data_IF_837219067538
#
_entry.id   IF_837219067538
#
_cell.length_a   1.000
_cell.length_b   1.000
_cell.length_c   1.000
_cell.angle_alpha   90.00
_cell.angle_beta   90.00
_cell.angle_gamma   90.00
#
_symmetry.space_group_name_H-M   'P 1'
#
loop_
_entity.id
_entity.type
_entity.pdbx_description
1 polymer ?
#
# COMPACT_ATOMS: atom_id res chain seq x y z
N UNK A 1 12.30 9.99 17.03
CA UNK A 1 12.29 11.08 15.90
C UNK A 1 11.27 11.65 15.16
N UNK A 2 10.15 11.44 15.51
CA UNK A 2 8.77 12.21 15.13
C UNK A 2 9.01 13.37 15.46
N UNK A 3 8.63 12.83 17.45
CA UNK A 3 8.82 14.03 18.36
C UNK A 3 9.70 15.36 18.12
N UNK A 4 10.79 14.64 17.87
CA UNK A 4 11.83 15.14 17.48
C UNK A 4 11.43 16.40 16.16
N UNK A 5 11.15 16.18 15.25
CA UNK A 5 10.69 16.54 14.25
C UNK A 5 9.68 17.44 14.16
N UNK A 6 8.48 17.05 15.07
CA UNK A 6 7.75 17.63 15.45
C UNK A 6 7.83 19.28 16.68
N UNK A 7 8.60 18.92 17.38
CA UNK A 7 9.44 20.13 18.40
C UNK A 7 10.29 21.05 17.05
N UNK A 8 10.55 20.80 16.45
CA UNK A 8 11.93 21.57 15.27
C UNK A 8 11.10 22.35 14.50
N UNK A 9 9.74 21.27 14.04
CA UNK A 9 9.16 22.30 12.41
C UNK A 9 7.67 22.01 12.86
N UNK A 10 7.32 23.19 13.08
CA UNK A 10 5.05 23.68 13.14
C UNK A 10 4.49 23.05 11.82
N UNK A 11 5.02 22.63 10.78
CA UNK A 11 4.78 21.55 9.99
C UNK A 11 4.03 20.24 9.91
N UNK A 12 4.52 19.95 11.22
CA UNK A 12 4.83 18.38 11.67
C UNK A 12 3.87 18.38 13.26
N UNK A 13 2.84 18.05 13.31
CA UNK A 13 1.79 16.92 13.94
C UNK A 13 2.01 15.90 14.71
N UNK A 14 1.71 15.37 15.63
CA UNK A 14 2.04 14.26 16.33
C UNK A 14 0.26 13.95 16.85
N UNK A 15 -0.39 13.31 16.35
CA UNK A 15 -1.67 12.27 17.28
C UNK A 15 -1.58 10.93 17.61
N UNK A 16 -2.12 10.81 18.58
CA UNK A 16 -2.54 9.42 19.22
C UNK A 16 -3.74 9.07 18.65
N UNK A 17 -3.91 7.83 18.44
CA UNK A 17 -5.21 7.10 18.18
C UNK A 17 -5.21 5.76 19.25
N UNK A 18 -6.46 5.15 19.35
CA UNK A 18 -6.67 3.78 20.12
C UNK A 18 -5.59 2.98 20.80
N UNK A 19 -5.75 2.02 21.52
CA UNK A 19 -4.72 1.59 21.84
C UNK A 19 -4.42 0.10 20.88
N UNK A 20 -3.47 -0.02 20.71
CA UNK A 20 -2.72 -1.32 20.02
C UNK A 20 -3.04 -2.44 20.63
N UNK A 21 -3.15 -3.65 20.99
CA UNK A 21 -2.75 -5.04 21.28
C UNK A 21 -1.09 -5.30 22.00
N UNK A 22 -0.46 -4.16 22.15
CA UNK A 22 0.35 -4.23 22.52
C UNK A 22 0.26 -3.28 23.87
N UNK A 23 -0.85 -2.41 23.45
CA UNK A 23 -0.68 -1.78 24.96
C UNK A 23 -0.41 -0.23 24.38
N UNK A 24 0.58 -0.51 23.43
CA UNK A 24 0.83 1.16 22.99
C UNK A 24 -0.19 1.85 22.26
N UNK A 25 0.04 3.50 21.85
CA UNK A 25 -1.10 3.85 21.37
C UNK A 25 -0.88 3.55 19.62
N UNK A 26 -1.55 3.76 18.43
CA UNK A 26 -1.61 3.96 17.11
C UNK A 26 -1.35 5.19 17.16
N UNK A 27 -0.06 5.76 16.03
CA UNK A 27 0.49 6.93 16.49
C UNK A 27 -0.01 7.50 14.83
N UNK A 28 -0.69 9.03 14.41
CA UNK A 28 -0.60 9.86 13.14
C UNK A 28 0.18 10.94 13.09
N UNK A 29 1.50 10.25 12.16
CA UNK A 29 2.24 12.01 12.11
C UNK A 29 1.24 12.35 10.92
N UNK A 30 1.50 13.94 10.77
CA UNK A 30 0.52 15.41 10.08
C UNK A 30 2.08 16.04 9.23
N UNK A 31 1.82 15.76 8.38
CA UNK A 31 2.59 17.08 7.46
C UNK A 31 1.63 18.04 6.87
N UNK A 32 1.26 19.13 7.45
CA UNK A 32 0.71 20.49 6.53
C UNK A 32 1.65 21.99 6.75
N UNK A 33 1.42 22.80 5.68
CA UNK A 33 2.35 23.49 5.37
C UNK A 33 2.29 24.69 6.44
N UNK A 34 0.23 24.82 6.85
CA UNK A 34 0.29 26.03 7.68
C UNK A 34 0.31 25.06 9.32
N UNK A 35 0.93 23.92 9.12
CA UNK A 35 0.31 22.94 10.56
C UNK A 35 -0.82 22.79 10.71
N UNK A 36 -1.35 21.80 12.28
CA UNK A 36 -2.41 21.02 12.02
C UNK A 36 -2.07 21.03 13.55
N UNK A 37 -3.33 21.53 14.61
CA UNK A 37 -3.55 21.80 15.87
C UNK A 37 -4.46 20.87 16.47
N UNK A 38 -5.98 20.64 15.81
CA UNK A 38 -6.73 19.64 15.48
C UNK A 38 -6.61 18.92 14.29
N UNK A 39 -7.03 17.58 15.05
CA UNK A 39 -7.25 16.45 14.23
C UNK A 39 -8.59 16.88 13.23
N UNK A 40 -9.55 17.09 13.65
CA UNK A 40 -10.40 18.14 13.00
C UNK A 40 -10.61 18.39 11.62
N UNK A 41 -9.10 19.36 11.65
CA UNK A 41 -8.49 20.54 10.56
C UNK A 41 -8.72 19.49 9.41
N UNK A 42 -7.95 18.44 9.85
CA UNK A 42 -7.67 17.38 8.44
C UNK A 42 -8.58 16.92 7.53
N UNK A 43 -10.28 16.36 8.41
CA UNK A 43 -11.48 16.07 7.86
C UNK A 43 -12.49 16.82 7.11
N UNK A 44 -11.89 18.53 7.51
CA UNK A 44 -12.63 19.52 6.83
C UNK A 44 -11.54 20.55 5.81
N UNK A 45 -10.77 20.17 5.90
CA UNK A 45 -9.34 20.89 4.44
C UNK A 45 -9.75 20.76 3.20
N UNK A 46 -9.95 21.63 2.65
CA UNK A 46 -10.04 21.46 1.09
C UNK A 46 -8.91 20.71 0.48
N UNK A 47 -8.25 20.49 0.98
CA UNK A 47 -6.12 19.78 0.42
C UNK A 47 -6.57 18.46 0.35
N UNK A 48 -6.02 17.96 -0.87
CA UNK A 48 -5.55 16.67 -0.91
C UNK A 48 -5.08 15.62 0.13
N UNK A 49 -5.54 14.51 0.76
CA UNK A 49 -5.18 13.89 1.77
C UNK A 49 -4.72 12.53 1.31
N UNK A 50 -3.31 12.68 1.91
CA UNK A 50 -2.49 11.27 1.11
C UNK A 50 -2.27 10.21 2.84
N UNK A 51 -2.70 9.06 2.83
CA UNK A 51 -2.12 8.55 4.22
C UNK A 51 -1.42 7.53 3.99
N UNK A 52 -0.23 7.49 4.16
CA UNK A 52 1.08 6.41 4.18
C UNK A 52 0.38 5.34 5.44
N UNK A 53 0.33 3.97 5.41
CA UNK A 53 0.50 3.32 6.29
C UNK A 53 2.08 2.44 5.78
N UNK A 54 2.96 2.23 7.16
CA UNK A 54 3.76 1.84 7.26
C UNK A 54 4.00 0.48 8.34
N UNK A 55 4.85 -0.15 8.30
CA UNK A 55 4.87 -2.01 9.07
C UNK A 55 3.87 -2.33 9.41
N UNK A 56 2.67 -2.94 8.80
CA UNK A 56 1.69 -4.20 8.89
C UNK A 56 2.43 -4.98 9.46
N UNK A 57 3.88 -5.49 8.74
CA UNK A 57 4.56 -6.65 8.91
C UNK A 57 5.89 -5.67 9.12
N UNK A 58 6.53 -5.59 10.57
CA UNK A 58 7.28 -4.68 10.91
C UNK A 58 8.77 -4.87 10.37
N UNK A 59 9.14 -6.17 10.25
CA UNK A 59 10.50 -7.19 9.12
C UNK A 59 10.39 -6.15 7.95
N UNK A 60 9.39 -5.41 7.29
CA UNK A 60 9.44 -4.73 6.01
C UNK A 60 9.37 -3.62 6.34
N UNK A 61 10.58 -3.15 6.86
CA UNK A 61 10.73 -1.58 7.07
C UNK A 61 11.28 -0.65 6.46
N UNK A 62 11.09 -1.13 4.89
CA UNK A 62 11.71 0.11 3.66
C UNK A 62 10.81 1.37 3.76
N UNK A 63 9.16 1.53 3.86
CA UNK A 63 8.39 2.35 4.08
C UNK A 63 8.32 3.44 5.14
N UNK A 64 9.12 2.61 6.35
CA UNK A 64 9.46 3.25 7.90
C UNK A 64 10.22 4.10 7.63
N UNK A 65 11.58 3.55 7.18
CA UNK A 65 12.81 4.64 6.75
C UNK A 65 12.55 5.80 5.94
N UNK A 66 11.93 5.40 4.82
CA UNK A 66 11.50 5.78 3.24
C UNK A 66 10.81 6.80 4.20
N UNK A 67 9.84 7.16 4.52
CA UNK A 67 8.61 8.23 5.18
C UNK A 67 9.33 9.40 5.96
N UNK A 68 10.28 8.35 6.97
CA UNK A 68 11.64 9.26 8.24
C UNK A 68 12.39 10.38 7.15
N UNK A 69 12.54 9.84 6.01
CA UNK A 69 13.50 10.86 5.08
C UNK A 69 12.53 11.62 4.12
N UNK A 70 11.49 11.48 3.64
CA UNK A 70 10.38 12.02 2.82
C UNK A 70 9.74 13.14 3.90
N UNK A 71 9.69 13.38 5.35
CA UNK A 71 9.09 14.31 5.87
C UNK A 71 10.24 15.05 6.46
N UNK A 72 11.41 14.59 6.75
CA UNK A 72 12.60 15.48 7.01
C UNK A 72 12.93 16.51 5.74
N UNK A 73 12.75 15.69 4.77
CA UNK A 73 13.06 16.66 3.40
C UNK A 73 12.34 17.77 2.94
N UNK A 74 10.73 16.76 3.32
CA UNK A 74 9.29 18.33 2.54
C UNK A 74 9.85 19.17 4.03
N UNK A 75 10.37 19.39 5.35
CA UNK A 75 10.31 20.57 6.21
C UNK A 75 11.25 21.30 5.72
N UNK A 76 12.85 20.64 5.86
CA UNK A 76 13.70 21.34 5.74
C UNK A 76 14.34 21.77 3.97
N UNK A 77 13.39 21.73 2.87
CA UNK A 77 13.53 22.36 1.85
C UNK A 77 12.07 22.76 1.43
N UNK A 78 12.36 24.40 1.65
CA UNK A 78 11.07 25.81 0.98
C UNK A 78 10.08 24.96 -0.45
N UNK A 79 10.94 24.73 -1.62
CA UNK A 79 10.79 24.21 -2.86
C UNK A 79 9.87 23.20 -2.73
N UNK A 80 9.91 22.08 -1.83
CA UNK A 80 9.22 21.15 -1.43
C UNK A 80 8.07 20.86 -0.52
N UNK A 81 7.92 21.96 0.25
CA UNK A 81 6.94 22.80 1.21
C UNK A 81 6.02 23.77 0.48
N UNK A 82 6.47 24.35 -0.24
CA UNK A 82 5.81 25.08 -1.65
C UNK A 82 5.42 24.42 -2.47
N UNK A 83 5.64 23.28 -3.03
CA UNK A 83 5.23 22.37 -4.44
C UNK A 83 4.20 21.51 -3.56
N UNK A 84 4.29 20.81 -2.53
CA UNK A 84 3.15 20.39 -1.73
C UNK A 84 2.08 20.96 -0.54
N UNK A 85 1.86 22.65 -1.05
CA UNK A 85 0.90 23.34 -0.09
C UNK A 85 -0.59 22.71 -0.27
N UNK A 86 -0.78 22.16 -0.98
CA UNK A 86 -1.95 21.60 -1.22
C UNK A 86 -2.65 20.36 -0.74
N UNK A 87 -1.35 19.90 -0.17
CA UNK A 87 -1.39 18.42 0.63
C UNK A 87 -0.99 18.15 1.83
N UNK A 88 -2.05 17.73 2.18
CA UNK A 88 -1.99 16.76 3.77
C UNK A 88 -1.25 15.52 3.68
N UNK A 89 -0.30 15.35 4.36
CA UNK A 89 0.65 14.14 4.19
C UNK A 89 0.25 13.54 5.41
N UNK A 90 -0.29 12.55 5.68
CA UNK A 90 -0.49 11.78 6.57
C UNK A 90 0.45 10.20 6.67
N UNK A 91 0.84 10.16 7.66
CA UNK A 91 2.01 9.19 8.41
C UNK A 91 1.19 7.98 9.37
N UNK A 92 0.91 6.65 9.07
CA UNK A 92 1.47 5.97 10.18
C UNK A 92 2.57 5.58 10.47
N UNK A 93 3.40 5.81 11.20
CA UNK A 93 4.80 5.46 11.47
C UNK A 93 5.50 3.63 11.17
N UNK A 94 4.57 3.29 11.95
CA UNK A 94 4.00 1.92 12.68
C UNK A 94 3.36 1.06 12.95
N UNK A 95 2.21 0.58 12.10
CA UNK A 95 1.09 -0.15 12.08
C UNK A 95 1.06 -1.22 13.18
N UNK A 96 2.27 -2.14 12.90
CA UNK A 96 2.65 -3.08 14.11
C UNK A 96 3.25 -2.90 15.64
N UNK A 97 3.03 -2.14 16.25
CA UNK A 97 4.53 -1.72 17.00
C UNK A 97 4.60 -2.92 17.96
N UNK A 98 3.37 -4.25 18.04
CA UNK A 98 3.71 -5.02 18.99
C UNK A 98 4.85 -6.26 18.15
N UNK A 99 4.53 -6.01 16.83
CA UNK A 99 5.48 -6.74 15.85
C UNK A 99 7.34 -5.92 15.80
N UNK A 100 6.64 -4.84 15.83
CA UNK A 100 7.93 -3.77 15.89
C UNK A 100 9.10 -4.20 17.37
N UNK A 101 8.53 -3.87 18.13
CA UNK A 101 8.88 -4.59 19.30
C UNK A 101 9.59 -5.78 19.43
N UNK A 102 9.04 -6.82 18.73
CA UNK A 102 9.66 -8.07 18.83
C UNK A 102 10.55 -8.37 17.87
N UNK A 103 11.80 -7.08 18.29
CA UNK A 103 13.12 -7.22 16.99
C UNK A 103 13.89 -8.52 17.09
N UNK A 104 14.16 -9.32 15.55
CA UNK A 104 14.84 -9.80 15.80
C UNK A 104 15.81 -9.74 14.70
N UNK A 105 17.09 -10.95 13.88
CA UNK A 105 17.99 -11.23 12.53
C UNK A 105 17.22 -12.47 11.92
N UNK A 106 16.06 -13.09 11.94
CA UNK A 106 16.18 -14.42 11.76
C UNK A 106 15.01 -14.99 10.67
N UNK A 107 13.76 -14.18 11.45
CA UNK A 107 12.54 -14.41 10.58
C UNK A 107 11.78 -13.80 8.91
N UNK A 108 12.99 -13.13 8.82
CA UNK A 108 12.71 -12.88 7.55
C UNK A 108 14.23 -14.19 7.09
N UNK A 109 14.10 -15.27 6.58
CA UNK A 109 15.33 -15.66 6.07
C UNK A 109 15.10 -15.01 4.20
N UNK A 110 16.74 -14.73 3.87
CA UNK A 110 17.17 -14.30 2.71
C UNK A 110 16.67 -13.04 2.49
N UNK A 111 16.21 -12.27 3.53
CA UNK A 111 15.96 -11.19 2.91
C UNK A 111 17.39 -9.77 3.34
N UNK A 112 17.69 -8.88 2.17
CA UNK A 112 19.00 -8.50 2.32
C UNK A 112 18.80 -7.06 3.40
N UNK A 113 19.28 -6.94 4.54
CA UNK A 113 18.74 -6.07 5.41
C UNK A 113 16.81 -5.71 5.83
N UNK A 114 17.77 -4.64 6.53
CA UNK A 114 18.54 -4.45 7.50
C UNK A 114 18.96 -5.21 8.18
N UNK A 115 19.86 -5.64 9.20
CA UNK A 115 20.76 -6.31 10.40
C UNK A 115 19.73 -6.66 11.58
N UNK A 116 18.27 -5.88 12.00
CA UNK A 116 17.24 -6.26 13.02
C UNK A 116 15.76 -5.55 12.40
N UNK A 117 15.10 -6.27 12.37
CA UNK A 117 14.33 -5.76 12.06
C UNK A 117 12.92 -6.48 12.48
N UNK A 118 11.57 -6.06 12.43
CA UNK A 118 10.33 -6.49 13.50
C UNK A 118 9.80 -7.92 13.19
N UNK A 119 8.89 -8.60 13.86
CA UNK A 119 7.87 -9.91 13.07
C UNK A 119 6.79 -9.42 12.83
N UNK A 120 6.57 -10.24 12.24
CA UNK A 120 5.30 -10.27 11.10
C UNK A 120 3.66 -10.07 11.81
N UNK A 121 3.99 -11.09 12.83
CA UNK A 121 2.52 -11.00 13.88
C UNK A 121 2.93 -9.99 14.89
N UNK A 122 0.94 -9.40 15.08
CA UNK A 122 1.05 -8.49 16.35
C UNK A 122 0.93 -9.12 17.48
N UNK A 123 0.97 -8.02 19.08
CA UNK A 123 1.39 -9.25 20.40
C UNK A 123 0.20 -9.96 20.45
N UNK A 124 -0.71 -10.67 19.47
CA UNK A 124 -1.45 -11.48 19.73
C UNK A 124 -0.87 -12.85 18.56
N UNK A 125 -0.05 -12.64 17.92
CA UNK A 125 -0.10 -13.02 16.36
C UNK A 125 -0.62 -12.92 15.44
N UNK A 126 -1.41 -12.25 15.47
CA UNK A 126 -2.39 -11.84 14.29
C UNK A 126 -1.77 -11.16 13.02
N UNK A 127 -1.63 -11.68 11.66
CA UNK A 127 -1.60 -11.14 10.64
C UNK A 127 -2.51 -9.93 10.53
N UNK A 128 -1.72 -8.48 10.52
CA UNK A 128 -2.91 -7.63 10.49
C UNK A 128 -2.90 -7.29 9.21
N UNK A 129 -2.40 -7.64 8.19
CA UNK A 129 -3.39 -7.74 6.57
C UNK A 129 -3.90 -8.79 6.43
N UNK A 130 -4.63 -9.26 7.33
CA UNK A 130 -5.83 -9.67 6.92
C UNK A 130 -7.13 -9.52 7.94
N UNK A 131 -6.59 -8.78 8.38
CA UNK A 131 -8.07 -7.76 9.72
C UNK A 131 -8.67 -6.68 9.60
N UNK A 132 -8.19 -6.05 7.86
CA UNK A 132 -9.07 -4.49 8.23
C UNK A 132 -10.46 -5.05 8.15
N UNK A 133 -11.29 -5.37 7.57
CA UNK A 133 -12.80 -5.44 7.63
C UNK A 133 -12.76 -5.88 8.36
N UNK A 134 -12.58 -7.05 8.89
CA UNK A 134 -12.65 -8.02 10.29
C UNK A 134 -12.93 -7.36 11.60
N UNK A 135 -11.88 -6.79 11.63
CA UNK A 135 -11.55 -5.35 13.35
C UNK A 135 -11.19 -6.36 14.42
N UNK A 136 -10.57 -7.95 14.10
CA UNK A 136 -10.36 -8.61 15.34
C UNK A 136 -9.86 -8.02 16.40
N UNK A 137 -8.67 -6.99 15.63
CA UNK A 137 -7.64 -6.52 16.69
C UNK A 137 -7.69 -4.82 17.21
N UNK A 138 -7.21 -4.78 18.34
CA UNK A 138 -7.69 -3.43 18.48
C UNK A 138 -6.29 -2.51 17.00
N UNK A 139 -5.50 -3.20 16.99
CA UNK A 139 -4.93 -2.31 15.85
C UNK A 139 -5.52 -1.80 14.63
N UNK A 140 -6.71 -2.79 14.06
CA UNK A 140 -7.67 -2.50 12.86
C UNK A 140 -8.52 -1.57 13.19
N UNK A 141 -8.98 -1.03 14.41
CA UNK A 141 -9.82 -0.61 14.77
C UNK A 141 -9.11 0.90 15.28
N UNK A 142 -8.24 1.01 15.74
CA UNK A 142 -7.10 2.31 15.93
C UNK A 142 -7.36 2.78 14.34
N UNK A 143 -6.50 2.08 12.95
CA UNK A 143 -6.83 2.21 11.47
C UNK A 143 -7.63 2.65 11.12
N UNK A 144 -8.79 1.83 11.48
CA UNK A 144 -10.11 2.71 10.71
C UNK A 144 -10.45 3.83 11.59
N UNK A 145 -9.96 4.27 12.80
CA UNK A 145 -10.57 5.89 13.19
C UNK A 145 -9.58 6.74 12.74
N UNK A 146 -7.90 6.72 12.46
CA UNK A 146 -7.57 7.44 11.60
C UNK A 146 -8.09 7.36 10.08
N UNK A 147 -7.91 6.27 9.58
CA UNK A 147 -8.35 6.67 8.14
C UNK A 147 -9.57 6.79 7.57
N UNK A 148 -11.05 7.02 8.59
CA UNK A 148 -12.37 7.58 8.45
C UNK A 148 -11.63 9.46 9.15
N UNK A 149 -11.11 9.24 10.21
CA UNK A 149 -10.84 10.86 10.26
C UNK A 149 -10.11 11.53 9.19
N UNK A 150 -8.97 10.83 8.69
CA UNK A 150 -8.31 11.69 7.78
C UNK A 150 -9.03 11.66 6.04
N UNK A 151 -9.58 10.52 5.84
CA UNK A 151 -10.61 10.10 4.78
C UNK A 151 -9.78 10.24 3.46
N UNK A 152 -8.94 9.78 3.11
CA UNK A 152 -7.92 9.72 2.61
C UNK A 152 -8.39 10.03 0.71
N UNK A 153 -7.50 10.63 0.04
CA UNK A 153 -7.86 10.53 -1.41
C UNK A 153 -6.88 9.96 -2.23
N UNK A 154 -5.77 9.63 -1.56
CA UNK A 154 -4.75 8.58 -1.87
C UNK A 154 -4.30 7.64 -0.58
N UNK A 155 -3.70 6.33 -0.91
CA UNK A 155 -3.96 5.51 0.07
C UNK A 155 -2.36 4.76 -0.17
N UNK A 156 -1.47 4.61 0.40
CA UNK A 156 -0.07 4.06 0.04
C UNK A 156 0.00 3.00 1.32
N UNK A 157 0.26 1.60 0.75
CA UNK A 157 0.74 0.82 1.55
C UNK A 157 2.03 -0.02 1.32
N UNK A 158 2.88 0.17 2.91
CA UNK A 158 4.33 -0.01 1.87
C UNK A 158 4.88 -1.40 2.72
N UNK A 159 5.01 -2.49 1.64
CA UNK A 159 6.03 -3.73 2.01
C UNK A 159 7.10 -4.39 1.17
N UNK A 160 7.27 -5.44 1.75
CA UNK A 160 8.55 -6.34 1.41
C UNK A 160 8.04 -7.69 1.04
N UNK A 161 8.10 -8.00 -0.74
CA UNK A 161 7.65 -8.82 -1.12
C UNK A 161 9.10 -9.88 -1.07
N UNK A 162 8.34 -11.03 -1.14
CA UNK A 162 9.35 -12.19 -1.85
C UNK A 162 8.96 -13.36 -2.99
N UNK A 163 9.16 -14.37 -3.08
CA UNK A 163 8.57 -14.91 -4.41
C UNK A 163 9.99 -15.06 -5.47
N UNK A 164 9.59 -15.01 -6.68
CA UNK A 164 10.66 -15.06 -8.05
C UNK A 164 11.37 -13.67 -7.71
N UNK A 165 12.44 -14.13 -8.40
CA UNK A 165 13.63 -12.86 -8.51
C UNK A 165 13.56 -11.99 -9.99
N UNK A 166 13.91 -11.20 -9.82
CA UNK A 166 13.59 -10.22 -10.90
C UNK A 166 14.63 -8.91 -10.46
N UNK A 167 15.16 -8.67 -12.33
CA UNK A 167 15.48 -7.23 -12.14
C UNK A 167 15.40 -5.64 -10.87
N UNK A 168 13.87 -6.22 -11.33
CA UNK A 168 13.50 -4.38 -10.44
C UNK A 168 13.32 -4.53 -8.51
N UNK A 169 13.88 -3.69 -8.35
CA UNK A 169 13.61 -3.43 -6.40
C UNK A 169 12.56 -2.95 -5.88
N UNK A 170 11.43 -2.73 -6.82
CA UNK A 170 9.97 -2.34 -6.48
C UNK A 170 9.07 -2.77 -7.44
N UNK A 171 7.83 -3.08 -7.10
CA UNK A 171 7.00 -3.29 -7.92
C UNK A 171 5.93 -2.95 -7.06
N UNK A 172 4.48 -2.59 -8.03
CA UNK A 172 3.07 -1.81 -7.31
C UNK A 172 1.97 -2.77 -7.62
N UNK A 173 1.44 -2.41 -6.62
CA UNK A 173 0.01 -3.05 -6.77
C UNK A 173 -1.25 -2.08 -6.55
N UNK A 174 -1.69 -1.61 -7.66
CA UNK A 174 -2.92 -0.70 -7.19
C UNK A 174 -4.57 -1.53 -7.26
N UNK A 175 -5.10 -0.94 -6.48
CA UNK A 175 -6.21 -1.01 -5.96
C UNK A 175 -7.09 -1.86 -7.43
N UNK A 176 -7.32 -2.46 -7.55
CA UNK A 176 -8.01 -3.63 -9.09
C UNK A 176 -9.06 -2.61 -9.28
N UNK A 177 -8.68 -1.92 -10.33
CA UNK A 177 -9.63 -1.10 -11.21
C UNK A 177 -11.19 -1.38 -11.37
N UNK A 178 -11.79 -2.53 -11.35
CA UNK A 178 -12.77 -3.54 -11.85
C UNK A 178 -13.54 -3.07 -10.93
N UNK A 179 -13.06 -3.86 -9.36
CA UNK A 179 -13.74 -3.78 -8.27
C UNK A 179 -13.65 -2.33 -7.65
N UNK A 180 -13.07 -1.41 -7.73
CA UNK A 180 -13.35 0.48 -7.54
C UNK A 180 -14.18 1.01 -8.04
N UNK A 181 -14.12 0.42 -9.84
CA UNK A 181 -15.25 0.30 -10.75
C UNK A 181 -15.50 2.39 -11.15
N UNK A 182 -16.50 2.39 -11.91
CA UNK A 182 -16.85 3.51 -12.72
C UNK A 182 -15.48 4.49 -13.57
N UNK A 183 -15.99 5.64 -13.24
CA UNK A 183 -14.66 6.86 -14.04
C UNK A 183 -13.28 6.77 -12.79
N UNK A 184 -13.62 6.02 -11.87
CA UNK A 184 -12.57 6.06 -10.82
C UNK A 184 -11.61 5.34 -11.02
N UNK A 185 -12.30 3.91 -10.79
CA UNK A 185 -11.58 2.99 -11.49
C UNK A 185 -10.67 3.03 -12.89
N UNK A 186 -11.84 3.19 -13.89
CA UNK A 186 -10.92 3.58 -14.90
C UNK A 186 -9.42 5.15 -14.98
N UNK A 187 -9.63 6.03 -14.30
CA UNK A 187 -8.69 7.07 -14.16
C UNK A 187 -7.70 6.52 -13.13
N UNK A 188 -7.62 5.34 -12.32
CA UNK A 188 -6.57 4.35 -11.52
C UNK A 188 -6.07 3.94 -12.47
N UNK A 189 -6.48 3.48 -13.53
CA UNK A 189 -6.05 2.41 -14.75
C UNK A 189 -5.14 2.89 -15.77
N UNK A 190 -6.10 3.93 -16.42
CA UNK A 190 -5.81 4.45 -17.64
C UNK A 190 -4.49 5.92 -17.50
N UNK A 191 -4.96 6.29 -16.35
CA UNK A 191 -4.14 7.74 -15.67
C UNK A 191 -3.03 8.00 -14.85
N UNK A 192 -3.53 7.14 -13.58
CA UNK A 192 -2.77 7.78 -12.75
C UNK A 192 -1.39 6.74 -12.47
N UNK A 193 -2.11 5.68 -12.88
CA UNK A 193 -1.08 4.15 -13.27
C UNK A 193 0.46 4.43 -14.19
N UNK A 194 0.06 4.48 -15.69
CA UNK A 194 0.84 4.89 -16.09
C UNK A 194 1.70 5.62 -15.81
N UNK A 195 1.24 7.29 -15.86
CA UNK A 195 1.87 8.55 -15.35
C UNK A 195 2.61 7.89 -14.10
N UNK A 196 2.36 7.45 -12.93
CA UNK A 196 3.51 6.99 -12.10
C UNK A 196 4.82 6.07 -12.54
N UNK A 197 4.37 5.50 -13.62
CA UNK A 197 5.48 4.44 -13.82
C UNK A 197 6.59 5.97 -15.07
N UNK A 198 6.09 6.19 -15.83
CA UNK A 198 6.47 7.39 -16.79
C UNK A 198 8.00 8.16 -15.48
N UNK A 199 6.79 8.73 -14.24
CA UNK A 199 7.57 9.54 -13.40
C UNK A 199 9.04 8.79 -12.53
N UNK A 200 8.72 7.54 -12.35
CA UNK A 200 9.91 6.56 -11.61
C UNK A 200 10.72 6.42 -12.78
N UNK A 201 10.69 5.78 -14.22
CA UNK A 201 11.43 5.86 -15.20
C UNK A 201 11.82 6.65 -15.53
N UNK A 202 11.10 8.46 -15.42
CA UNK A 202 12.33 9.49 -15.60
C UNK A 202 13.57 9.46 -14.27
N UNK A 203 13.02 9.29 -13.77
CA UNK A 203 14.25 8.64 -11.90
C UNK A 203 15.00 7.73 -12.05
N UNK A 204 15.06 6.86 -13.45
CA UNK A 204 16.03 6.00 -13.27
C UNK A 204 15.79 4.63 -12.31
N UNK A 205 14.45 4.37 -11.82
CA UNK A 205 13.25 3.89 -11.03
C UNK A 205 12.70 2.77 -11.80
N UNK A 206 13.04 1.82 -12.13
CA UNK A 206 12.46 0.50 -12.72
C UNK A 206 11.32 -0.37 -12.16
N UNK A 207 10.12 -0.09 -12.28
CA UNK A 207 8.93 -0.55 -11.89
C UNK A 207 8.44 -1.66 -12.71
N UNK A 208 7.88 -2.46 -11.93
CA UNK A 208 6.42 -3.38 -12.65
C UNK A 208 5.23 -3.78 -12.10
N UNK A 209 4.50 -4.43 -12.00
CA UNK A 209 3.03 -5.06 -11.76
C UNK A 209 3.59 -5.91 -10.51
N UNK A 210 3.13 -6.23 -9.26
CA UNK A 210 2.84 -7.30 -8.55
C UNK A 210 3.56 -8.30 -8.70
N UNK A 211 4.94 -9.15 -8.74
CA UNK A 211 4.59 -10.19 -9.74
C UNK A 211 4.18 -11.53 -8.70
N UNK A 212 2.63 -11.77 -9.02
CA UNK A 212 2.26 -12.71 -8.32
C UNK A 212 2.42 -13.94 -8.64
N UNK A 213 3.09 -14.88 -8.69
CA UNK A 213 3.99 -16.34 -9.04
C UNK A 213 4.90 -16.92 -8.00
N UNK A 214 4.22 -18.03 -7.55
CA UNK A 214 4.82 -18.90 -7.25
C UNK A 214 5.13 -20.33 -7.64
N UNK A 215 6.34 -20.40 -6.87
CA UNK A 215 6.47 -22.09 -7.24
C UNK A 215 6.54 -22.43 -9.00
N UNK A 216 7.13 -21.17 -9.96
CA UNK A 216 6.82 -21.68 -11.37
C UNK A 216 7.65 -20.06 -11.52
N UNK A 217 7.97 -20.04 -12.95
CA UNK A 217 8.52 -18.75 -13.30
C UNK A 217 7.83 -17.65 -13.83
N UNK A 218 8.08 -16.55 -14.06
CA UNK A 218 6.94 -15.27 -14.51
C UNK A 218 6.00 -15.36 -15.98
N UNK A 219 7.39 -15.87 -16.83
CA UNK A 219 7.35 -16.29 -18.26
C UNK A 219 5.88 -16.29 -19.06
N UNK A 220 5.59 -17.32 -18.30
CA UNK A 220 3.98 -18.21 -18.23
C UNK A 220 2.50 -16.99 -18.09
N UNK A 221 3.24 -15.78 -17.73
CA UNK A 221 2.40 -14.79 -17.87
C UNK A 221 1.64 -14.77 -16.20
N UNK A 222 1.40 -13.88 -15.62
CA UNK A 222 0.78 -13.95 -14.40
C UNK A 222 -0.22 -13.01 -14.22
N UNK A 223 -1.36 -13.02 -13.02
CA UNK A 223 -2.70 -12.07 -13.24
C UNK A 223 -2.52 -11.39 -11.85
N UNK A 224 -2.64 -9.99 -11.67
CA UNK A 224 -2.84 -9.16 -10.93
C UNK A 224 -3.82 -9.39 -9.45
N UNK A 225 -3.24 -10.10 -8.33
CA UNK A 225 -3.58 -10.09 -7.37
C UNK A 225 -4.53 -9.24 -6.95
N UNK A 226 -5.73 -9.71 -6.93
CA UNK A 226 -6.98 -9.57 -5.87
C UNK A 226 -7.12 -9.43 -4.37
N UNK A 227 -6.96 -7.93 -4.10
CA UNK A 227 -7.09 -7.60 -2.84
C UNK A 227 -8.51 -7.51 -2.30
N UNK A 228 -8.92 -8.53 -1.90
CA UNK A 228 -10.19 -8.44 -1.43
C UNK A 228 -10.39 -7.45 0.19
N UNK A 229 -11.47 -7.45 0.82
CA UNK A 229 -11.34 -6.01 1.78
C UNK A 229 -10.51 -6.48 3.17
N UNK A 230 -10.38 -8.24 3.08
CA UNK A 230 -9.33 -8.22 4.12
C UNK A 230 -8.18 -7.65 4.18
N UNK A 231 -7.54 -7.05 3.26
CA UNK A 231 -6.43 -6.32 2.75
C UNK A 231 -6.80 -4.86 2.91
N UNK A 232 -5.34 -3.87 2.58
CA UNK A 232 -5.51 -2.76 3.06
C UNK A 232 -5.86 -1.97 2.47
N UNK A 233 -5.81 -2.29 0.54
CA UNK A 233 -6.03 -1.79 -0.68
C UNK A 233 -7.44 -2.35 -0.45
N UNK A 234 -7.45 -3.10 -0.63
CA UNK A 234 -9.07 -3.94 -0.55
C UNK A 234 -10.16 -3.14 0.33
N UNK A 235 -9.87 -3.13 1.80
CA UNK A 235 -10.74 -2.10 2.40
C UNK A 235 -10.73 -0.57 2.56
N UNK A 236 -9.46 -0.50 1.62
CA UNK A 236 -9.20 1.46 1.43
C UNK A 236 -10.52 1.87 -0.07
N UNK A 237 -10.64 0.59 -0.58
CA UNK A 237 -11.68 0.66 -2.45
C UNK A 237 -13.11 0.63 -1.63
N UNK A 238 -13.26 0.36 -0.70
CA UNK A 238 -14.60 0.78 -0.20
C UNK A 238 -15.57 1.98 0.13
N UNK A 239 -14.42 2.51 0.19
CA UNK A 239 -14.46 4.40 0.37
C UNK A 239 -13.92 5.33 -0.33
N UNK A 240 -13.77 4.76 -1.97
CA UNK A 240 -13.42 5.15 -2.97
C UNK A 240 -11.96 5.87 -2.91
N UNK A 241 -11.58 5.22 -1.98
CA UNK A 241 -9.72 5.56 -2.00
C UNK A 241 -8.74 5.05 -2.99
N UNK A 242 -7.81 5.61 -3.54
CA UNK A 242 -7.05 5.66 -4.64
C UNK A 242 -5.97 4.83 -3.71
N UNK A 243 -5.91 3.05 -3.65
CA UNK A 243 -4.88 2.61 -3.16
C UNK A 243 -3.73 2.42 -3.63
N UNK A 244 -2.65 2.12 -3.41
CA UNK A 244 -1.42 1.78 -3.32
C UNK A 244 -0.88 0.82 -2.59
N UNK A 245 -0.24 -0.25 -3.22
CA UNK A 245 0.52 -0.78 -2.14
C UNK A 245 1.77 -0.53 -2.91
N UNK A 246 2.77 -0.77 -2.47
CA UNK A 246 4.13 -0.84 -2.48
C UNK A 246 4.35 -2.25 -2.01
N UNK A 247 5.54 -3.21 -3.17
CA UNK A 247 5.93 -4.20 -2.83
C UNK A 247 7.65 -3.88 -3.20
N UNK A 248 8.46 -3.70 -2.16
CA UNK A 248 10.12 -4.36 -2.90
C UNK A 248 10.30 -5.19 -2.65
N UNK A 249 11.88 -5.81 -3.08
CA UNK A 249 12.14 -7.00 -3.38
C UNK A 249 13.27 -7.41 -2.58
N UNK A 250 12.32 -8.63 -1.65
CA UNK A 250 13.51 -8.46 -0.20
C UNK A 250 14.68 -9.16 -0.82
N UNK A 251 15.33 -9.82 -1.70
CA UNK A 251 16.62 -10.18 -2.07
C UNK A 251 17.48 -8.81 -2.54
N UNK A 252 16.92 -7.53 -2.82
CA UNK A 252 17.19 -6.50 -3.19
C UNK A 252 18.05 -5.41 -2.16
N UNK A 253 19.34 -5.09 -2.35
CA UNK A 253 20.06 -4.31 -0.86
C UNK A 253 18.68 -3.13 -0.55
N UNK A 254 19.16 -3.21 0.47
CA UNK A 254 18.22 -2.35 1.95
C UNK A 254 18.40 -1.41 0.97
N UNK A 255 19.44 -0.50 0.71
CA UNK A 255 19.31 1.34 0.96
C UNK A 255 18.40 1.27 -0.62
N UNK A 256 19.02 0.75 -1.55
CA UNK A 256 18.08 0.73 -2.91
C UNK A 256 16.81 0.88 -2.74
N UNK A 257 16.29 -0.34 -1.70
CA UNK A 257 14.42 -0.28 -1.74
C UNK A 257 14.04 1.01 -1.19
N UNK A 258 14.40 1.54 0.05
CA UNK A 258 14.48 2.49 0.75
C UNK A 258 14.57 3.69 -0.21
N UNK A 259 15.10 3.52 -0.69
CA UNK A 259 15.44 5.24 -1.93
C UNK A 259 14.36 4.96 -3.37
N UNK A 260 14.33 3.60 -3.47
CA UNK A 260 12.84 3.44 -4.82
C UNK A 260 11.63 3.80 -3.99
N UNK A 261 11.33 3.31 -2.73
CA UNK A 261 10.16 4.09 -1.95
C UNK A 261 9.78 4.96 -1.24
N UNK A 262 10.78 5.81 -1.48
CA UNK A 262 11.06 7.22 -0.92
C UNK A 262 10.66 7.89 -2.46
N UNK A 263 11.29 7.78 -3.65
CA UNK A 263 10.90 7.92 -4.99
C UNK A 263 9.51 7.69 -5.82
N UNK A 264 9.21 6.75 -5.18
CA UNK A 264 7.64 6.44 -5.45
C UNK A 264 6.71 7.33 -4.51
N UNK A 265 6.77 7.46 -3.43
CA UNK A 265 6.08 8.50 -2.65
C UNK A 265 5.80 9.70 -3.01
N UNK A 266 6.90 10.67 -3.40
CA UNK A 266 7.59 11.46 -4.26
C UNK A 266 6.13 11.65 -5.90
N UNK A 267 6.39 10.49 -6.52
CA UNK A 267 5.88 10.34 -7.60
C UNK A 267 4.43 10.50 -7.16
N UNK A 268 4.09 9.75 -6.12
CA UNK A 268 2.67 9.91 -6.19
C UNK A 268 2.11 11.22 -5.68
N UNK A 269 2.95 12.25 -4.67
CA UNK A 269 2.45 13.21 -4.26
C UNK A 269 2.77 14.34 -5.17
N UNK A 270 3.43 14.07 -6.55
CA UNK A 270 3.50 14.50 -7.79
C UNK A 270 2.14 14.94 -8.52
N UNK A 271 1.99 13.53 -8.72
CA UNK A 271 0.76 13.24 -9.66
C UNK A 271 -0.64 13.74 -8.81
N UNK A 272 -0.44 13.83 -7.45
CA UNK A 272 -1.66 13.83 -6.75
C UNK A 272 -1.95 15.47 -6.57
N UNK A 273 -0.83 16.20 -6.58
CA UNK A 273 -0.76 17.76 -6.39
C UNK A 273 -1.74 18.48 -7.96
N UNK A 274 -1.11 17.45 -9.22
CA UNK A 274 -1.19 17.82 -10.32
C UNK A 274 -2.67 17.42 -10.59
N UNK A 275 -3.48 16.71 -10.18
CA UNK A 275 -4.38 15.91 -10.23
C UNK A 275 -5.63 16.29 -8.98
N UNK A 276 -5.74 17.27 -8.41
CA UNK A 276 -6.22 17.37 -7.30
C UNK A 276 -7.71 17.42 -7.21
N UNK A 277 -8.11 18.07 -8.19
CA UNK A 277 -9.54 18.70 -8.47
C UNK A 277 -9.99 17.32 -9.18
N UNK A 278 -9.68 16.89 -10.11
CA UNK A 278 -9.88 15.42 -10.64
C UNK A 278 -10.30 14.36 -9.66
N UNK A 279 -8.94 14.01 -8.83
CA UNK A 279 -9.38 13.24 -7.89
C UNK A 279 -10.42 13.61 -7.07
N UNK A 280 -10.95 14.86 -6.24
CA UNK A 280 -11.75 14.83 -5.64
C UNK A 280 -13.35 14.44 -6.09
N UNK A 281 -13.10 15.19 -7.38
CA UNK A 281 -14.97 15.40 -8.57
C UNK A 281 -14.88 13.18 -8.58
N UNK A 282 -13.96 12.44 -8.79
CA UNK A 282 -14.27 11.62 -9.25
C UNK A 282 -14.41 10.44 -8.10
N UNK A 283 -14.16 11.19 -6.87
CA UNK A 283 -14.18 10.32 -5.78
C UNK A 283 -16.01 10.64 -5.59
N UNK A 284 -16.46 12.01 -5.20
CA UNK A 284 -17.47 12.61 -5.02
C UNK A 284 -18.23 11.82 -5.94
N UNK A 285 -18.16 11.76 -6.80
CA UNK A 285 -19.02 11.04 -7.79
C UNK A 285 -19.50 9.66 -7.64
N UNK A 286 -18.20 9.08 -7.66
CA UNK A 286 -18.21 7.59 -7.17
C UNK A 286 -19.40 7.05 -6.04
N UNK A 287 -19.14 7.99 -5.17
CA UNK A 287 -19.96 8.20 -3.69
C UNK A 287 -21.06 8.29 -3.98
N UNK A 288 -21.42 9.13 -4.67
CA UNK A 288 -22.69 9.44 -5.26
C UNK A 288 -23.54 8.24 -5.86
N UNK A 289 -22.81 7.72 -7.09
CA UNK A 289 -22.87 6.73 -7.88
C UNK A 289 -23.61 4.86 -7.10
N UNK A 290 -22.36 4.99 -6.03
CA UNK A 290 -22.75 3.57 -5.08
C UNK A 290 -24.06 4.22 -4.19
N UNK A 291 -24.69 5.14 -4.07
CA UNK A 291 -26.01 5.69 -3.39
C UNK A 291 -27.62 5.17 -4.11
N UNK A 292 -26.84 5.70 -5.39
CA UNK A 292 -27.66 4.94 -6.63
C UNK A 292 -28.25 3.56 -6.85
N UNK A 293 -27.42 2.95 -6.39
CA UNK A 293 -27.30 1.32 -6.74
C UNK A 293 -28.25 0.64 -6.05
N UNK A 294 -28.67 -0.50 -6.99
CA UNK A 294 -29.98 -1.54 -6.37
C UNK A 294 -28.97 -2.51 -6.09
N UNK A 295 -27.59 -3.05 -6.61
CA UNK A 295 -27.00 -4.05 -6.42
C UNK A 295 -25.78 -3.70 -6.03
N UNK A 296 -24.68 -4.79 -5.58
CA UNK A 296 -23.40 -4.91 -5.15
C UNK A 296 -22.65 -5.97 -5.71
N UNK A 297 -21.56 -5.73 -6.51
CA UNK A 297 -20.56 -6.67 -6.87
C UNK A 297 -19.98 -7.32 -5.48
N UNK A 298 -19.79 -8.42 -5.31
CA UNK A 298 -19.37 -9.19 -4.06
C UNK A 298 -18.21 -9.62 -4.55
N UNK A 299 -18.59 -11.01 -5.69
CA UNK A 299 -17.65 -11.68 -6.19
C UNK A 299 -17.00 -11.42 -7.38
N UNK A 300 -15.59 -11.82 -8.07
CA UNK A 300 -14.78 -11.36 -9.00
C UNK A 300 -13.70 -12.20 -9.91
N UNK A 301 -13.21 -12.42 -10.89
CA UNK A 301 -12.83 -13.39 -11.49
C UNK A 301 -11.76 -12.96 -12.39
N UNK A 302 -10.71 -13.48 -12.54
CA UNK A 302 -9.73 -12.47 -13.81
C UNK A 302 -10.46 -13.05 -15.13
N UNK A 303 -10.29 -12.32 -16.40
CA UNK A 303 -10.68 -12.55 -17.33
C UNK A 303 -9.58 -12.76 -18.54
N UNK A 304 -8.89 -14.41 -18.55
CA UNK A 304 -8.25 -14.73 -19.22
C UNK A 304 -8.14 -14.76 -20.55
N UNK A 305 -9.06 -14.00 -20.88
CA UNK A 305 -9.08 -13.27 -22.52
C UNK A 305 -8.78 -12.26 -22.59
N UNK A 306 -8.31 -11.14 -21.31
CA UNK A 306 -7.92 -9.68 -21.69
C UNK A 306 -6.72 -9.58 -20.89
N UNK A 307 -5.50 -9.58 -21.65
CA UNK A 307 -4.00 -9.15 -21.24
C UNK A 307 -3.27 -7.78 -21.47
N UNK A 308 -2.43 -7.47 -20.82
CA UNK A 308 -1.55 -6.57 -21.59
C UNK A 308 0.00 -7.28 -21.28
N UNK A 309 0.69 -6.96 -22.56
CA UNK A 309 2.33 -7.54 -22.23
C UNK A 309 2.94 -6.14 -21.60
N UNK A 310 3.58 -6.92 -20.85
CA UNK A 310 4.55 -6.71 -20.48
C UNK A 310 5.88 -7.00 -20.86
N UNK A 311 7.16 -5.47 -20.89
CA UNK A 311 8.09 -5.90 -21.04
C UNK A 311 8.91 -5.85 -19.68
N UNK A 312 9.01 -7.14 -19.37
CA UNK A 312 9.75 -7.52 -17.95
C UNK A 312 11.20 -8.30 -18.13
N UNK A 313 11.79 -7.64 -17.02
CA UNK A 313 13.14 -7.85 -16.89
C UNK A 313 13.24 -8.76 -15.52
N UNK A 314 13.98 -10.18 -15.87
CA UNK A 314 13.39 -11.27 -14.99
C UNK A 314 15.24 -11.78 -15.16
N UNK A 315 15.36 -13.09 -14.10
CA UNK A 315 16.30 -13.76 -14.28
C UNK A 315 16.01 -15.44 -14.63
N UNK A 316 16.38 -15.86 -15.32
CA UNK A 316 16.37 -17.61 -15.77
C UNK A 316 16.28 -18.26 -14.51
N UNK A 317 15.11 -19.12 -14.56
CA UNK A 317 14.67 -19.88 -13.21
C UNK A 317 15.06 -21.63 -13.72
N UNK A 318 15.34 -21.87 -12.89
CA UNK A 318 15.65 -23.44 -12.69
C UNK A 318 14.93 -24.19 -11.68
N UNK A 319 15.14 -25.69 -11.42
CA UNK A 319 15.25 -26.69 -10.71
C UNK A 319 16.37 -27.32 -10.39
N UNK A 320 16.63 -26.97 -9.11
CA UNK A 320 17.93 -27.50 -8.90
C UNK A 320 17.50 -28.35 -7.37
N UNK A 321 18.37 -29.32 -7.20
CA UNK A 321 18.89 -30.04 -6.01
C UNK A 321 18.67 -28.98 -4.53
N UNK A 322 17.66 -29.31 -3.62
CA UNK A 322 18.06 -28.36 -2.24
C UNK A 322 18.61 -29.04 -1.43
N UNK A 323 19.94 -27.87 -0.98
CA UNK A 323 21.02 -28.23 0.07
C UNK A 323 20.40 -28.26 1.72
N UNK A 324 19.45 -28.35 2.39
CA UNK A 324 18.32 -27.75 3.15
C UNK A 324 17.50 -29.15 3.34
N UNK A 325 16.60 -29.69 1.98
CA UNK A 325 15.46 -30.73 1.34
C UNK A 325 16.61 -31.34 1.14
N UNK A 326 15.92 -32.83 0.76
CA UNK A 326 15.84 -33.82 0.21
C UNK A 326 15.13 -33.77 -1.31
N UNK A 327 14.54 -32.21 -1.59
CA UNK A 327 13.96 -32.24 -2.66
C UNK A 327 14.68 -30.96 -3.63
N UNK A 328 14.08 -30.87 -4.40
CA UNK A 328 13.89 -29.86 -5.45
C UNK A 328 13.61 -28.16 -5.23
N UNK A 329 14.06 -27.22 -5.23
CA UNK A 329 13.63 -25.66 -5.50
C UNK A 329 13.91 -25.39 -6.91
N UNK A 330 13.24 -23.81 -6.83
CA UNK A 330 13.13 -23.32 -8.17
C UNK A 330 14.32 -21.96 -7.92
N UNK A 331 15.50 -21.84 -8.58
CA UNK A 331 16.38 -21.25 -8.41
C UNK A 331 16.79 -20.26 -9.36
N UNK A 332 16.55 -19.32 -9.46
CA UNK A 332 16.93 -18.14 -10.34
C UNK A 332 18.39 -17.46 -10.72
N UNK A 333 18.93 -17.63 -11.48
CA UNK A 333 19.99 -17.69 -11.92
C UNK A 333 20.63 -15.79 -12.40
N UNK A 334 20.86 -15.03 -11.09
CA UNK A 334 21.12 -13.53 -11.35
C UNK A 334 22.15 -12.99 -12.70
N UNK A 335 23.18 -14.21 -12.84
CA UNK A 335 24.22 -14.16 -14.40
C UNK A 335 23.52 -14.19 -15.85
N UNK A 336 21.50 -14.87 -15.77
CA UNK A 336 21.00 -14.86 -16.62
C UNK A 336 20.36 -13.90 -16.95
N UNK A 337 20.18 -12.58 -16.81
CA UNK A 337 18.78 -11.61 -16.94
C UNK A 337 18.28 -11.79 -18.22
N UNK A 338 16.83 -11.63 -18.16
CA UNK A 338 16.64 -11.50 -19.82
C UNK A 338 15.70 -10.60 -19.94
N UNK A 339 15.17 -9.94 -20.53
CA UNK A 339 14.06 -9.30 -21.12
C UNK A 339 12.90 -9.57 -22.09
N UNK A 340 12.12 -9.58 -21.65
CA UNK A 340 10.67 -10.71 -22.45
C UNK A 340 9.20 -10.07 -21.94
N UNK A 341 8.60 -10.26 -23.36
CA UNK A 341 7.10 -9.97 -23.43
C UNK A 341 6.50 -11.00 -22.55
N UNK A 342 5.67 -10.24 -21.06
CA UNK A 342 5.28 -11.40 -20.41
C UNK A 342 3.67 -10.74 -20.11
N UNK A 343 2.65 -11.82 -20.15
CA UNK A 343 1.06 -11.30 -20.14
C UNK A 343 0.63 -11.39 -18.97
N UNK A 344 0.39 -10.38 -18.75
CA UNK A 344 0.22 -9.92 -17.29
C UNK A 344 -1.85 -9.28 -17.36
N UNK A 345 -2.35 -10.38 -16.51
CA UNK A 345 -3.84 -10.13 -16.52
C UNK A 345 -4.86 -10.12 -15.47
N UNK A 346 -4.90 -7.99 -15.27
CA UNK A 346 -5.55 -7.22 -14.51
C UNK A 346 -6.78 -7.20 -14.94
N UNK A 347 -7.74 -7.34 -15.76
CA UNK A 347 -9.18 -7.07 -16.18
C UNK A 347 -9.84 -8.22 -15.13
N UNK A 348 -10.68 -7.72 -14.63
CA UNK A 348 -12.10 -8.59 -13.92
C UNK A 348 -13.39 -8.44 -14.01
N UNK A 349 -13.87 -9.29 -14.39
CA UNK A 349 -15.58 -10.08 -14.25
C UNK A 349 -16.20 -10.41 -13.04
N UNK A 350 -17.40 -9.97 -12.84
CA UNK A 350 -18.06 -9.68 -11.69
C UNK A 350 -18.72 -11.03 -11.85
N UNK A 351 -18.63 -11.88 -10.93
CA UNK A 351 -19.59 -13.23 -10.74
C UNK A 351 -20.31 -13.46 -9.87
N UNK A 352 -20.79 -12.38 -8.88
CA UNK A 352 -21.38 -12.68 -8.40
C UNK A 352 -21.61 -11.10 -7.68
N UNK A 353 -23.17 -10.97 -7.77
CA UNK A 353 -23.96 -9.80 -7.31
C UNK A 353 -25.06 -9.73 -6.25
N UNK A 354 -25.10 -8.79 -5.54
CA UNK A 354 -26.01 -9.00 -4.04
C UNK A 354 -27.03 -7.65 -4.17
N UNK A 355 -28.42 -7.95 -3.90
CA UNK A 355 -29.28 -6.95 -3.82
C UNK A 355 -28.82 -6.15 -2.86
N UNK A 356 -28.92 -5.02 -2.46
CA UNK A 356 -28.72 -3.62 -1.70
C UNK A 356 -29.96 -4.11 -0.20
N UNK A 357 -29.70 -4.61 0.79
CA UNK A 357 -30.81 -4.61 1.06
C UNK A 357 -31.30 -2.59 2.11
N UNK A 358 -32.78 -2.21 2.17
CA UNK A 358 -32.81 -1.29 2.45
C UNK A 358 -32.87 -1.28 4.01
N UNK A 359 -32.39 -2.43 4.83
CA UNK A 359 -32.50 -2.28 6.21
C UNK A 359 -31.62 -3.32 6.80
N UNK A 360 -30.22 -2.86 7.44
CA UNK A 360 -29.76 -4.44 8.50
C UNK A 360 -30.52 -4.61 9.73
N UNK A 361 -31.01 -5.71 10.50
CA UNK A 361 -31.50 -5.81 11.38
C UNK A 361 -30.14 -6.68 12.09
N UNK A 362 -29.95 -5.97 13.41
CA UNK A 362 -29.30 -6.23 14.14
C UNK A 362 -29.95 -6.82 15.51
N UNK A 363 -30.10 -8.13 16.00
CA UNK A 363 -30.59 -8.65 17.28
C UNK A 363 -30.13 -8.29 18.70
N UNK A 364 -30.82 -7.26 19.46
CA UNK A 364 -30.34 -6.80 20.75
C UNK A 364 -29.28 -7.35 21.31
N UNK A 365 -29.19 -8.72 21.69
CA UNK A 365 -28.66 -9.84 22.43
C UNK A 365 -27.23 -9.86 21.88
N UNK A 366 -26.75 -9.31 20.28
CA UNK A 366 -25.43 -9.16 19.63
C UNK A 366 -24.94 -8.17 19.90
N UNK A 367 -24.45 -7.76 21.48
CA UNK A 367 -23.72 -6.44 22.18
C UNK A 367 -22.32 -6.48 21.57
N UNK A 368 -22.22 -7.06 21.07
CA UNK A 368 -20.69 -7.28 20.47
C UNK A 368 -20.38 -7.07 18.67
N UNK A 369 -21.24 -6.83 18.54
CA UNK A 369 -21.35 -6.41 17.39
C UNK A 369 -20.99 -4.95 16.42
#
# INVERSE_FOLDING_TARGET
YYNKLSEAHSQISLFSFGQTDSGEPLHLVVYNREGVYNIDEIKNSPKNRILINNGIHPGESDGIDASMLLLRDIVQNDSLTEKYKNSIICVIPVYNIGGALNRNSHTRANQNGPVAYGFRGNARNYDLNRDFIKQDTKNSAAFAEIFHTVNPDVFIDNHVSNGADYEYAITHLFTQHNKLGGNLGAFLQYEMRPELEKYLEAKNVNITPYVNVWGTTPETGFSQFFDSPRYSTGYTTLFHTLGLMVETHMLKPYKTRVEQTYELMFSVFDFTEENSEAIKDLRFKAAAEILAKKTYPLHFKVNKEKFRNLNFKGFEGEMIASKVTNGKRLFYDTNKPFERSVKYYDEYAVTKKITIPKAYILQQGWHDI
#
